data_IF_033330428754
#
_entry.id   IF_033330428754
#
_cell.length_a   1.000
_cell.length_b   1.000
_cell.length_c   1.000
_cell.angle_alpha   90.00
_cell.angle_beta   90.00
_cell.angle_gamma   90.00
#
_symmetry.space_group_name_H-M   'P 1'
#
loop_
_entity.id
_entity.type
_entity.pdbx_description
1 polymer ?
#
# COMPACT_ATOMS: atom_id res chain seq x y z
N UNK A 1 6.09 -7.29 8.20
CA UNK A 1 5.64 -5.99 7.92
C UNK A 1 7.04 -6.27 6.58
N UNK A 2 8.38 -6.77 7.02
CA UNK A 2 9.18 -6.72 5.49
C UNK A 2 9.21 -7.23 4.65
N UNK A 3 8.90 -8.90 4.86
CA UNK A 3 8.35 -10.00 3.46
C UNK A 3 6.85 -9.35 3.04
N UNK A 4 5.67 -8.69 4.03
CA UNK A 4 4.89 -8.30 3.37
C UNK A 4 4.83 -7.52 2.36
N UNK A 5 5.66 -6.27 2.79
CA UNK A 5 6.05 -5.33 1.62
C UNK A 5 6.88 -5.67 0.57
N UNK A 6 7.50 -6.58 0.13
CA UNK A 6 8.31 -7.40 -0.58
C UNK A 6 7.10 -8.09 -1.85
N UNK A 7 6.46 -8.65 -0.58
CA UNK A 7 5.33 -9.36 -1.24
C UNK A 7 4.32 -8.60 -2.15
N UNK A 8 3.73 -7.60 -1.56
CA UNK A 8 3.27 -6.37 -1.94
C UNK A 8 3.37 -5.80 -2.91
N UNK A 9 4.42 -5.74 -3.41
CA UNK A 9 5.59 -4.88 -4.52
C UNK A 9 5.56 -5.89 -5.85
N UNK A 10 5.82 -7.13 -5.47
CA UNK A 10 6.07 -8.61 -6.12
C UNK A 10 4.52 -8.65 -6.80
N UNK A 11 3.64 -8.24 -5.75
CA UNK A 11 2.12 -9.26 -6.37
C UNK A 11 1.51 -7.93 -7.33
N UNK A 12 1.77 -6.87 -7.10
CA UNK A 12 1.47 -5.38 -8.02
C UNK A 12 1.94 -5.62 -9.49
N UNK A 13 3.23 -6.49 -9.80
CA UNK A 13 4.23 -6.62 -11.07
C UNK A 13 2.84 -7.25 -11.76
N UNK A 14 3.00 -6.71 -13.11
CA UNK A 14 2.38 -7.65 -14.21
C UNK A 14 2.64 -8.79 -14.22
N UNK A 15 1.46 -10.13 -14.58
CA UNK A 15 1.61 -11.31 -14.51
C UNK A 15 0.85 -11.76 -15.40
N UNK A 16 1.43 -12.84 -16.19
CA UNK A 16 0.40 -13.80 -16.88
C UNK A 16 -0.94 -14.19 -16.43
N UNK A 17 -2.08 -14.06 -17.13
CA UNK A 17 -3.76 -14.66 -16.40
C UNK A 17 -3.74 -16.38 -15.62
N UNK A 18 -3.05 -16.74 -15.60
CA UNK A 18 -2.85 -18.52 -15.60
C UNK A 18 -2.33 -17.89 -13.98
N UNK A 19 -1.91 -16.92 -13.53
CA UNK A 19 -1.48 -16.78 -11.69
C UNK A 19 -2.28 -15.81 -11.20
N UNK A 20 -3.36 -15.33 -11.51
CA UNK A 20 -3.91 -14.19 -11.00
C UNK A 20 -4.46 -14.28 -9.79
N UNK A 21 -5.05 -15.68 -9.51
CA UNK A 21 -5.56 -16.39 -8.12
C UNK A 21 -5.18 -16.13 -7.14
N UNK A 22 -3.45 -16.76 -7.64
CA UNK A 22 -2.79 -17.27 -6.75
C UNK A 22 -1.87 -15.57 -6.35
N UNK A 23 -1.87 -14.69 -7.14
CA UNK A 23 -1.65 -13.11 -7.00
C UNK A 23 -2.42 -12.57 -6.29
N UNK A 24 -3.94 -12.98 -6.10
CA UNK A 24 -4.67 -12.27 -5.44
C UNK A 24 -4.26 -12.37 -3.69
N UNK A 25 -4.21 -14.02 -4.06
CA UNK A 25 -4.06 -14.45 -2.68
C UNK A 25 -2.67 -14.25 -1.56
N UNK A 26 -2.00 -13.74 -2.13
CA UNK A 26 -0.85 -13.97 -2.10
C UNK A 26 -0.69 -12.10 -1.88
N UNK A 27 -1.51 -11.34 -2.45
CA UNK A 27 -1.45 -10.32 -2.35
C UNK A 27 -1.97 -9.59 -1.10
N UNK A 28 -3.05 -10.34 -0.58
CA UNK A 28 -3.81 -10.38 0.59
C UNK A 28 -3.28 -10.95 1.74
N UNK A 29 -2.44 -11.49 1.13
CA UNK A 29 -1.43 -12.13 2.49
C UNK A 29 -0.43 -11.07 2.96
N UNK A 30 -0.11 -10.39 2.21
CA UNK A 30 1.17 -9.53 1.58
C UNK A 30 0.63 -8.37 2.99
N UNK A 31 -1.00 -7.69 2.67
CA UNK A 31 -1.15 -6.72 3.17
C UNK A 31 -1.75 -6.44 4.42
N UNK A 32 -1.89 -8.41 4.25
CA UNK A 32 -2.30 -8.62 6.16
C UNK A 32 -0.85 -8.15 6.90
N UNK A 33 0.23 -8.80 6.58
CA UNK A 33 1.61 -8.61 6.98
C UNK A 33 2.07 -7.26 7.20
N UNK A 34 1.58 -6.27 6.18
CA UNK A 34 1.91 -4.64 6.10
C UNK A 34 1.26 -4.06 7.29
N UNK A 35 -0.06 -4.70 7.52
CA UNK A 35 -1.47 -4.27 7.97
C UNK A 35 -0.59 -4.34 9.91
N UNK A 36 -0.52 -5.56 9.99
CA UNK A 36 0.12 -6.26 11.51
C UNK A 36 1.10 -5.05 12.06
N UNK A 37 2.20 -5.12 11.18
CA UNK A 37 3.78 -4.08 11.01
C UNK A 37 3.25 -2.80 11.51
N UNK A 38 2.23 -2.70 10.43
CA UNK A 38 2.24 -0.93 10.90
C UNK A 38 1.56 -0.47 11.95
N UNK A 39 0.56 -1.71 12.47
CA UNK A 39 -0.22 -1.15 14.02
C UNK A 39 0.55 -1.38 14.84
N UNK A 40 2.23 -2.41 14.81
CA UNK A 40 2.85 -2.39 15.95
C UNK A 40 3.81 -0.95 15.75
N UNK A 41 4.18 -0.37 14.82
CA UNK A 41 4.58 1.15 14.52
C UNK A 41 3.80 2.34 15.13
N UNK A 42 2.63 2.16 14.44
CA UNK A 42 1.75 3.57 14.88
C UNK A 42 1.49 3.18 16.43
N UNK A 43 1.31 2.17 17.36
CA UNK A 43 1.14 1.97 18.74
C UNK A 43 2.48 2.08 19.55
N UNK A 44 3.92 2.08 18.87
CA UNK A 44 5.37 2.27 19.64
C UNK A 44 5.29 3.50 19.49
N UNK A 45 4.59 4.73 18.16
CA UNK A 45 5.03 5.95 17.84
C UNK A 45 4.02 6.58 18.39
N UNK A 46 2.66 6.16 18.79
CA UNK A 46 1.57 7.03 18.69
C UNK A 46 2.11 8.53 20.18
N UNK A 47 2.74 8.35 21.09
CA UNK A 47 2.67 9.21 21.44
C UNK A 47 3.97 10.63 20.90
N UNK A 48 4.49 10.19 20.36
CA UNK A 48 5.64 10.91 19.37
C UNK A 48 4.61 11.69 17.94
N UNK A 49 4.01 10.95 17.68
CA UNK A 49 3.06 10.89 16.10
C UNK A 49 2.13 12.11 16.45
N UNK A 50 1.55 12.51 17.60
CA UNK A 50 0.81 13.73 17.38
C UNK A 50 -0.38 13.64 16.93
N UNK A 51 -1.25 14.71 17.05
CA UNK A 51 -2.95 14.32 15.97
C UNK A 51 -2.37 13.91 14.78
N UNK A 52 -1.40 14.93 14.12
CA UNK A 52 -1.32 14.94 12.46
C UNK A 52 -0.94 13.55 12.15
N UNK A 53 0.34 12.83 12.63
CA UNK A 53 0.51 11.60 12.75
C UNK A 53 -0.46 10.06 13.15
N UNK A 54 -1.19 10.65 13.96
CA UNK A 54 -2.07 9.75 14.65
C UNK A 54 -3.96 9.56 13.52
N UNK A 55 -3.38 11.04 13.01
CA UNK A 55 -4.55 10.92 11.51
C UNK A 55 -4.15 10.21 10.19
N UNK A 56 -2.85 10.37 10.17
CA UNK A 56 -2.03 9.59 9.40
C UNK A 56 -2.12 8.50 9.42
N UNK A 57 -1.91 8.23 10.46
CA UNK A 57 -2.01 6.21 10.52
C UNK A 57 -3.50 5.69 10.57
N UNK A 58 -4.15 6.63 10.87
CA UNK A 58 -5.34 6.28 10.66
C UNK A 58 -5.98 5.98 9.06
N UNK A 59 -5.75 6.93 8.13
CA UNK A 59 -5.76 6.73 6.46
C UNK A 59 -4.88 5.44 5.97
N UNK A 60 -3.86 5.66 6.96
CA UNK A 60 -2.85 4.07 6.40
C UNK A 60 -3.44 2.52 6.48
N UNK A 61 -4.20 3.04 7.80
CA UNK A 61 -5.16 1.79 8.55
C UNK A 61 -6.55 1.41 7.30
N UNK A 62 -6.97 2.83 7.04
CA UNK A 62 -8.02 2.41 6.30
C UNK A 62 -7.94 1.95 4.58
N UNK A 63 -7.02 2.98 3.89
CA UNK A 63 -6.49 2.12 2.87
C UNK A 63 -5.96 0.91 3.10
N UNK A 64 -5.37 0.56 3.76
CA UNK A 64 -4.65 -0.97 3.81
C UNK A 64 -5.71 -1.66 4.36
N UNK A 65 -7.06 -1.82 4.90
CA UNK A 65 -7.96 -2.28 4.89
C UNK A 65 -9.04 -2.68 3.59
N UNK A 66 -9.02 -1.36 3.09
CA UNK A 66 -9.64 -0.99 1.67
C UNK A 66 -9.06 -1.99 0.67
N UNK A 67 -7.44 -1.89 0.84
CA UNK A 67 -6.81 -2.79 -0.44
C UNK A 67 -7.15 -4.61 0.16
N UNK A 68 -7.39 -4.70 1.19
CA UNK A 68 -7.54 -6.19 2.01
C UNK A 68 -9.03 -6.91 1.27
N UNK A 69 -9.66 -5.29 1.07
CA UNK A 69 -11.41 -5.98 0.60
C UNK A 69 -11.05 -6.20 -0.87
N UNK A 70 -10.07 -5.09 -1.42
CA UNK A 70 -9.84 -5.26 -2.93
C UNK A 70 -9.53 -6.82 -3.31
N UNK A 71 -8.36 -7.43 -3.29
CA UNK A 71 -7.90 -8.62 -2.99
C UNK A 71 -8.84 -9.54 -2.63
N UNK A 72 -9.90 -9.23 -1.49
CA UNK A 72 -10.56 -10.67 -1.65
C UNK A 72 -11.63 -10.50 -2.73
N UNK A 73 -12.37 -9.30 -3.16
CA UNK A 73 -13.20 -8.98 -4.11
C UNK A 73 -12.58 -9.95 -5.50
N UNK A 74 -11.59 -9.54 -5.34
CA UNK A 74 -10.63 -10.08 -7.10
C UNK A 74 -10.51 -11.31 -6.33
N UNK A 75 -10.09 -12.11 -5.79
CA UNK A 75 -10.06 -13.66 -5.17
C UNK A 75 -11.28 -13.91 -5.69
N UNK A 76 -12.50 -13.78 -4.56
CA UNK A 76 -13.79 -14.01 -4.80
C UNK A 76 -14.21 -14.16 -6.01
N UNK A 77 -13.70 -13.51 -7.20
CA UNK A 77 -14.37 -12.80 -8.56
C UNK A 77 -14.66 -14.08 -9.64
N UNK A 78 -13.62 -15.08 -9.76
CA UNK A 78 -13.67 -16.19 -10.35
C UNK A 78 -14.91 -16.91 -9.79
N UNK A 79 -15.27 -17.32 -8.61
CA UNK A 79 -16.14 -17.97 -7.80
C UNK A 79 -17.75 -17.43 -7.97
N UNK A 80 -17.89 -16.62 -8.21
CA UNK A 80 -19.06 -15.56 -8.83
C UNK A 80 -19.71 -16.49 -9.98
N UNK A 81 -20.96 -16.54 -10.21
CA UNK A 81 -21.40 -16.90 -11.50
C UNK A 81 -21.50 -15.32 -12.05
N UNK A 82 -20.96 -15.74 -13.64
CA UNK A 82 -20.94 -15.02 -14.65
C UNK A 82 -21.82 -13.05 -14.53
N UNK A 83 -23.26 -13.87 -14.09
CA UNK A 83 -24.65 -13.11 -13.78
C UNK A 83 -24.15 -12.10 -12.85
N UNK A 84 -23.39 -12.46 -12.08
CA UNK A 84 -22.94 -11.41 -11.22
C UNK A 84 -21.50 -10.69 -11.09
N UNK A 85 -20.77 -10.61 -11.89
CA UNK A 85 -19.17 -10.40 -12.32
C UNK A 85 -19.02 -9.17 -12.04
N UNK A 86 -19.94 -8.36 -13.03
CA UNK A 86 -19.95 -7.39 -13.20
C UNK A 86 -20.64 -6.26 -11.87
N UNK A 87 -21.28 -6.66 -11.14
CA UNK A 87 -21.69 -6.13 -10.13
C UNK A 87 -20.70 -6.50 -8.77
N UNK A 88 -20.37 -7.50 -8.94
CA UNK A 88 -18.91 -7.19 -7.78
C UNK A 88 -17.56 -6.79 -8.37
N UNK A 89 -17.20 -6.39 -9.50
CA UNK A 89 -16.59 -5.28 -9.90
C UNK A 89 -16.72 -4.02 -9.69
N UNK A 90 -17.88 -3.43 -9.42
CA UNK A 90 -18.77 -2.01 -9.61
C UNK A 90 -19.02 -2.13 -7.51
N UNK A 91 -18.71 -2.86 -6.98
CA UNK A 91 -18.70 -2.87 -5.52
C UNK A 91 -16.79 -2.38 -5.14
N UNK A 92 -16.30 -3.58 -5.98
CA UNK A 92 -14.98 -3.48 -5.91
C UNK A 92 -14.48 -2.28 -5.91
N UNK A 93 -14.77 -1.03 -6.91
CA UNK A 93 -14.31 0.15 -7.42
C UNK A 93 -13.95 0.98 -6.30
N UNK A 94 -15.25 1.14 -5.34
CA UNK A 94 -14.88 1.81 -3.99
C UNK A 94 -13.50 1.29 -3.38
N UNK A 95 -13.35 0.50 -3.28
CA UNK A 95 -12.13 -0.49 -2.41
C UNK A 95 -10.99 -0.06 -2.46
N UNK A 96 -11.01 -0.41 -4.33
CA UNK A 96 -9.78 0.21 -5.00
C UNK A 96 -9.45 1.98 -4.95
N UNK A 97 -10.70 2.39 -5.04
CA UNK A 97 -10.54 4.38 -5.34
C UNK A 97 -9.93 4.10 -3.27
N UNK A 98 -10.70 3.56 -2.19
CA UNK A 98 -10.30 3.98 -0.89
C UNK A 98 -8.87 3.31 -0.36
N UNK A 99 -8.12 2.54 -1.38
CA UNK A 99 -6.71 1.84 -0.89
C UNK A 99 -6.11 3.19 -1.25
N UNK A 100 -5.91 3.77 -2.05
CA UNK A 100 -5.17 5.34 -2.28
C UNK A 100 -4.66 6.02 -1.31
N UNK A 101 -5.53 5.56 -0.14
CA UNK A 101 -6.10 6.76 1.41
C UNK A 101 -4.35 6.00 1.93
N UNK A 102 -3.98 4.68 1.62
CA UNK A 102 -2.39 4.32 2.01
C UNK A 102 -1.71 5.63 1.68
N UNK A 103 -1.17 6.31 0.98
CA UNK A 103 -0.34 7.12 0.20
C UNK A 103 -0.55 8.46 0.56
N UNK A 104 -1.88 8.81 0.51
CA UNK A 104 -1.91 10.01 1.54
C UNK A 104 -1.76 10.02 2.84
N UNK A 105 -2.18 8.92 3.47
CA UNK A 105 -1.39 8.49 4.86
C UNK A 105 -0.17 8.10 5.38
N UNK A 106 0.65 7.80 4.29
CA UNK A 106 1.76 7.73 4.51
C UNK A 106 2.66 8.98 4.53
N UNK A 107 2.27 9.66 3.23
CA UNK A 107 2.13 11.16 3.41
C UNK A 107 2.24 11.55 4.79
N UNK A 108 1.31 12.03 5.23
CA UNK A 108 0.98 12.95 6.79
C UNK A 108 2.10 12.35 7.46
N UNK A 109 2.07 11.03 7.65
CA UNK A 109 2.81 9.91 8.58
C UNK A 109 4.47 10.49 8.13
N UNK A 110 4.95 10.71 7.41
CA UNK A 110 6.31 11.07 7.00
C UNK A 110 6.89 11.96 7.65
N UNK A 111 5.42 13.44 7.39
CA UNK A 111 5.69 14.50 7.71
C UNK A 111 5.88 14.91 9.14
N UNK A 112 5.14 13.95 9.89
CA UNK A 112 4.71 13.54 11.45
C UNK A 112 6.23 13.37 11.84
N UNK A 113 6.56 12.24 11.21
CA UNK A 113 7.88 11.24 11.28
C UNK A 113 9.50 12.20 11.35
N UNK A 114 9.36 13.14 10.04
CA UNK A 114 10.37 14.07 10.09
C UNK A 114 10.32 15.09 11.45
N UNK A 115 9.27 15.48 11.60
CA UNK A 115 8.64 16.24 13.05
C UNK A 115 9.35 15.90 14.21
N UNK A 116 9.34 14.36 14.61
CA UNK A 116 9.14 13.73 15.16
C UNK A 116 10.39 13.00 15.55
N UNK A 117 11.28 13.09 14.35
CA UNK A 117 12.79 12.11 14.22
C UNK A 117 12.69 10.76 14.43
N UNK A 118 11.88 10.19 14.49
CA UNK A 118 11.38 8.83 15.04
C UNK A 118 11.68 7.60 13.66
N UNK A 119 11.98 8.40 12.76
CA UNK A 119 12.61 7.28 11.88
C UNK A 119 13.89 8.15 10.96
N UNK A 120 14.96 7.40 10.09
CA UNK A 120 15.62 8.43 9.28
C UNK A 120 14.92 8.81 8.53
N UNK A 121 15.65 9.93 8.01
CA UNK A 121 15.58 11.29 7.12
C UNK A 121 14.81 10.86 5.81
N UNK A 122 15.45 9.88 5.39
CA UNK A 122 15.63 9.25 4.25
C UNK A 122 14.60 8.36 3.86
N UNK A 123 13.94 7.38 5.12
CA UNK A 123 12.80 6.70 5.20
C UNK A 123 11.51 7.68 5.03
N UNK A 124 11.38 8.80 5.62
CA UNK A 124 10.79 9.98 5.61
C UNK A 124 10.12 11.03 4.81
N UNK A 125 11.77 11.23 3.79
CA UNK A 125 11.45 11.67 2.61
C UNK A 125 10.48 10.63 1.98
N UNK A 126 10.87 9.42 1.87
CA UNK A 126 10.37 8.49 0.69
C UNK A 126 8.84 8.22 1.12
N UNK A 127 8.50 8.50 2.58
CA UNK A 127 7.04 8.46 3.19
C UNK A 127 6.35 9.43 2.34
N UNK A 128 7.08 11.35 2.79
CA UNK A 128 6.47 12.63 2.21
C UNK A 128 5.86 12.14 0.65
N UNK A 129 6.73 12.01 -0.08
CA UNK A 129 6.95 11.59 -1.32
C UNK A 129 5.64 11.11 -1.80
N UNK A 130 5.06 10.06 -0.93
CA UNK A 130 4.32 8.79 -1.44
C UNK A 130 3.17 8.91 -2.19
N UNK A 131 2.47 10.00 -1.47
CA UNK A 131 1.01 10.93 -2.73
C UNK A 131 1.74 11.61 -3.38
N UNK A 132 2.18 12.28 -3.83
CA UNK A 132 2.51 13.43 -5.20
C UNK A 132 3.33 11.97 -6.01
N UNK A 133 4.22 10.94 -5.53
CA UNK A 133 4.74 10.01 -6.83
C UNK A 133 3.72 9.46 -7.23
N UNK A 134 2.82 8.95 -6.48
CA UNK A 134 1.55 8.58 -7.11
C UNK A 134 0.65 8.88 -7.82
N UNK A 135 0.69 10.42 -7.62
CA UNK A 135 -0.06 11.38 -8.85
C UNK A 135 0.66 11.56 -9.96
N UNK A 136 1.58 11.72 -9.86
CA UNK A 136 2.79 12.06 -11.06
C UNK A 136 2.92 10.76 -11.98
N UNK A 137 3.41 9.68 -11.31
CA UNK A 137 4.00 8.54 -11.67
C UNK A 137 2.61 7.82 -12.77
N UNK A 138 1.46 7.92 -12.29
CA UNK A 138 -0.07 7.55 -12.36
C UNK A 138 -0.35 7.99 -13.82
N UNK A 139 -0.54 9.45 -13.35
CA UNK A 139 -0.84 10.39 -14.68
C UNK A 139 0.18 10.32 -15.64
N UNK A 140 1.58 10.30 -15.56
CA UNK A 140 2.46 9.88 -16.44
C UNK A 140 2.06 8.47 -17.21
N UNK A 141 2.44 7.53 -16.28
CA UNK A 141 2.04 6.17 -17.02
C UNK A 141 0.58 6.39 -17.85
N UNK A 142 -0.22 6.87 -17.85
CA UNK A 142 -1.79 7.28 -18.48
C UNK A 142 -0.90 8.08 -19.79
N UNK A 143 -0.34 9.22 -19.85
CA UNK A 143 0.27 9.93 -20.56
C UNK A 143 1.00 9.23 -21.64
N UNK A 144 2.48 7.97 -20.85
CA UNK A 144 2.72 7.40 -22.16
C UNK A 144 2.17 6.26 -22.73
N UNK A 145 1.32 5.29 -22.10
CA UNK A 145 0.60 4.16 -22.68
C UNK A 145 1.51 3.21 -22.65
N UNK A 146 0.77 1.60 -23.40
CA UNK A 146 1.39 0.75 -24.01
C UNK A 146 2.77 0.60 -22.76
N UNK A 147 3.15 -0.50 -22.66
CA UNK A 147 4.07 -2.03 -21.61
C UNK A 147 4.73 -0.97 -20.58
N UNK A 148 4.92 0.62 -20.88
CA UNK A 148 5.62 1.40 -19.67
C UNK A 148 4.94 1.82 -19.00
N UNK A 149 3.59 2.14 -19.43
CA UNK A 149 2.60 2.85 -18.47
C UNK A 149 2.42 1.76 -17.21
N UNK A 150 2.28 0.50 -17.73
CA UNK A 150 2.48 -0.98 -16.50
C UNK A 150 3.29 -0.62 -15.66
N UNK A 151 4.80 -1.06 -15.96
CA UNK A 151 5.94 -0.31 -14.84
C UNK A 151 6.05 0.82 -14.36
N UNK A 152 5.68 2.35 -14.92
CA UNK A 152 5.65 3.56 -14.14
C UNK A 152 4.50 3.48 -13.48
N UNK A 153 3.37 3.05 -13.82
CA UNK A 153 2.45 3.22 -12.45
C UNK A 153 2.67 2.09 -11.42
N UNK A 154 3.22 1.00 -11.74
CA UNK A 154 3.63 -0.33 -10.64
C UNK A 154 4.69 0.58 -9.25
N UNK A 155 5.74 1.47 -10.40
CA UNK A 155 6.80 1.65 -9.88
C UNK A 155 6.29 3.21 -8.64
N UNK A 156 5.35 3.60 -9.34
CA UNK A 156 4.45 4.97 -8.44
C UNK A 156 3.39 4.48 -7.89
N UNK A 157 3.01 3.47 -7.34
CA UNK A 157 2.09 2.90 -6.61
C UNK A 157 2.75 1.07 -5.82
N UNK A 158 2.33 0.20 -6.19
CA UNK A 158 3.16 -1.08 -5.10
C UNK A 158 4.46 -0.93 -4.87
N UNK A 159 5.19 -0.45 -5.91
CA UNK A 159 7.28 -0.30 -5.89
C UNK A 159 7.34 0.27 -5.01
N UNK A 160 7.14 1.94 -5.09
CA UNK A 160 7.49 2.85 -3.80
C UNK A 160 6.85 2.30 -2.30
N UNK A 161 5.33 1.80 -2.28
CA UNK A 161 4.67 1.39 -0.76
C UNK A 161 5.72 0.57 -0.42
N UNK A 162 5.61 -1.31 -1.13
CA UNK A 162 6.87 -1.69 -0.93
C UNK A 162 8.12 -1.39 -0.10
N UNK A 163 8.53 -0.31 -0.88
CA UNK A 163 9.75 0.04 -0.80
C UNK A 163 9.71 0.53 1.00
N UNK A 164 9.27 1.75 1.02
CA UNK A 164 8.33 2.25 2.39
C UNK A 164 7.87 1.27 3.37
N UNK A 165 7.50 0.42 3.42
CA UNK A 165 7.11 -0.46 4.55
C UNK A 165 8.36 -1.31 4.87
N UNK A 166 8.49 -1.91 3.72
CA UNK A 166 10.13 -2.37 4.00
C UNK A 166 11.03 -1.95 4.84
N UNK A 167 11.68 -0.60 4.58
CA UNK A 167 12.41 0.07 5.63
C UNK A 167 12.06 0.23 6.35
N UNK A 168 10.28 0.45 7.41
CA UNK A 168 9.84 0.91 8.34
C UNK A 168 9.67 -0.41 8.91
N UNK A 169 9.93 -1.73 8.63
CA UNK A 169 9.88 -3.15 8.74
C UNK A 169 11.14 -3.09 9.50
N UNK A 170 12.14 -3.23 8.59
CA UNK A 170 13.66 -3.20 8.42
C UNK A 170 14.29 -2.19 10.21
N UNK A 171 13.30 -1.28 10.33
CA UNK A 171 13.69 -0.18 11.30
C UNK A 171 12.91 -0.76 12.81
N UNK A 172 11.73 -1.47 12.58
CA UNK A 172 11.27 -2.28 13.81
C UNK A 172 11.56 -3.51 14.40
N UNK A 173 12.49 -4.21 13.23
CA UNK A 173 13.46 -5.31 13.91
C UNK A 173 14.38 -5.01 14.62
N UNK A 174 15.16 -3.32 14.24
CA UNK A 174 16.24 -3.36 14.83
C UNK A 174 16.31 -2.36 15.75
N UNK A 175 15.25 -2.43 16.63
CA UNK A 175 14.83 -1.71 18.06
C UNK A 175 14.03 -2.78 18.80
N UNK A 176 14.59 -3.89 18.59
CA UNK A 176 14.00 -5.62 19.68
C UNK A 176 15.48 -6.24 19.84
N UNK A 177 16.73 -5.44 20.31
CA UNK A 177 17.99 -5.29 20.83
C UNK A 177 18.65 -3.95 21.34
#
# INVERSE_FOLDING_TARGET
MIFGAIMFAATGFPVTEGAAAFVNWAGLAAVLLVFGGFRVFAGGHRPFLGRLGAWGCGLVLAGLAATAVGFIANAAGPLVPKAFEGAVALAAVPAWTLSHLIYAGATVVGIACLRARIVPRSTALLLVASFPLLIAGVSLGLAVGGSAADLITWAATEGQAGLAWALIGALLCRREY
#
